data_IF_581315543111
#
_entry.id   IF_581315543111
#
_cell.length_a   1.000
_cell.length_b   1.000
_cell.length_c   1.000
_cell.angle_alpha   90.00
_cell.angle_beta   90.00
_cell.angle_gamma   90.00
#
_symmetry.space_group_name_H-M   'P 1'
#
loop_
_entity.id
_entity.type
_entity.pdbx_description
1 polymer ?
#
# COMPACT_ATOMS: atom_id res chain seq x y z
N UNK A 1 -5.79 8.16 -16.48
CA UNK A 1 -6.13 6.88 -16.36
C UNK A 1 -6.09 5.97 -15.47
N UNK A 2 -6.72 5.33 -15.14
CA UNK A 2 -6.85 4.15 -14.29
C UNK A 2 -5.87 3.05 -14.26
N UNK A 3 -5.23 2.89 -13.03
CA UNK A 3 -4.30 1.54 -13.25
C UNK A 3 -4.68 0.82 -11.71
N UNK A 4 -4.76 -0.57 -12.09
CA UNK A 4 -5.45 -1.39 -11.31
C UNK A 4 -4.14 -2.75 -11.12
N UNK A 5 -4.39 -3.17 -10.11
CA UNK A 5 -3.80 -4.75 -10.06
C UNK A 5 -4.92 -5.85 -9.34
N UNK A 6 -5.25 -6.65 -10.58
CA UNK A 6 -6.21 -7.64 -10.81
C UNK A 6 -5.89 -8.97 -10.10
N UNK A 7 -6.17 -9.10 -8.78
CA UNK A 7 -5.54 -10.48 -8.49
C UNK A 7 -7.33 -11.44 -8.11
N UNK A 8 -6.63 -12.58 -8.64
CA UNK A 8 -7.07 -13.96 -8.87
C UNK A 8 -6.21 -14.74 -7.13
N UNK A 9 -7.41 -15.59 -6.62
CA UNK A 9 -7.15 -16.22 -5.29
C UNK A 9 -8.16 -17.54 -5.79
N UNK A 10 -7.85 -18.80 -6.22
CA UNK A 10 -7.84 -19.96 -7.07
C UNK A 10 -8.33 -20.87 -4.90
N UNK A 11 -9.66 -21.96 -5.71
CA UNK A 11 -10.57 -22.22 -4.24
C UNK A 11 -9.84 -22.42 -3.31
N UNK A 12 -8.68 -23.45 -3.10
CA UNK A 12 -8.16 -24.13 -2.28
C UNK A 12 -7.60 -23.03 -1.22
N UNK A 13 -6.85 -22.43 -1.90
CA UNK A 13 -5.75 -21.08 -1.24
C UNK A 13 -7.11 -20.04 -0.38
N UNK A 14 -8.06 -19.67 -1.57
CA UNK A 14 -8.95 -18.58 -0.74
C UNK A 14 -9.97 -19.64 0.25
N UNK A 15 -9.90 -20.08 0.22
CA UNK A 15 -10.17 -20.97 1.75
C UNK A 15 -9.42 -21.12 2.67
N UNK A 16 -7.95 -21.18 2.59
CA UNK A 16 -7.20 -21.78 3.70
C UNK A 16 -6.68 -20.16 3.83
N UNK A 17 -6.31 -19.20 3.07
CA UNK A 17 -6.05 -18.24 3.56
C UNK A 17 -7.51 -17.41 4.36
N UNK A 18 -8.77 -17.71 4.39
CA UNK A 18 -9.69 -17.14 5.14
C UNK A 18 -9.88 -18.34 6.64
N UNK A 19 -10.05 -19.24 6.82
CA UNK A 19 -9.45 -20.05 7.75
C UNK A 19 -8.60 -19.76 8.28
N UNK A 20 -7.45 -19.51 8.37
CA UNK A 20 -6.19 -18.55 8.79
C UNK A 20 -6.49 -17.24 9.28
N UNK A 21 -7.68 -16.70 8.73
CA UNK A 21 -7.99 -15.09 9.06
C UNK A 21 -6.62 -14.23 8.64
N UNK A 22 -6.12 -14.43 7.69
CA UNK A 22 -5.27 -13.55 6.81
C UNK A 22 -5.78 -12.48 6.31
N UNK A 23 -5.27 -11.39 6.54
CA UNK A 23 -5.67 -10.33 5.63
C UNK A 23 -4.73 -10.27 4.56
N UNK A 24 -5.33 -9.86 2.81
CA UNK A 24 -4.49 -10.07 1.91
C UNK A 24 -4.24 -7.85 1.85
N UNK A 25 -2.94 -7.87 1.26
CA UNK A 25 -2.85 -6.52 1.47
C UNK A 25 -1.55 -5.91 0.35
N UNK A 26 -1.73 -4.89 0.11
CA UNK A 26 -0.79 -4.10 -0.90
C UNK A 26 -0.26 -3.01 -0.37
N UNK A 27 1.16 -2.49 -0.89
CA UNK A 27 2.21 -1.86 -0.25
C UNK A 27 2.50 -1.16 -1.90
N UNK A 28 3.08 0.38 -1.40
CA UNK A 28 3.95 1.02 -2.66
C UNK A 28 4.83 1.62 -2.35
N UNK A 29 5.75 1.17 -3.31
CA UNK A 29 7.42 1.38 -2.69
C UNK A 29 7.72 2.74 -2.94
N UNK A 30 8.75 3.70 -2.24
CA UNK A 30 8.80 4.52 -2.17
C UNK A 30 10.39 4.76 -1.63
N UNK A 31 11.53 5.52 -2.28
CA UNK A 31 12.52 5.42 -2.18
C UNK A 31 13.16 4.02 -1.59
N UNK A 32 12.96 3.44 -2.63
CA UNK A 32 13.19 1.18 -2.65
C UNK A 32 12.91 0.56 -1.32
N UNK A 33 12.12 0.95 -0.75
CA UNK A 33 11.69 0.61 0.52
C UNK A 33 9.98 0.36 0.62
N UNK A 34 9.53 -0.99 1.04
CA UNK A 34 7.63 -0.85 1.28
C UNK A 34 7.94 -0.70 2.78
N UNK A 35 7.31 0.39 3.54
CA UNK A 35 7.05 0.76 4.80
C UNK A 35 5.80 0.59 5.59
N UNK A 36 4.79 0.60 4.68
CA UNK A 36 3.50 0.84 5.13
C UNK A 36 2.26 0.16 4.37
N UNK A 37 1.40 -0.76 4.90
CA UNK A 37 0.47 -0.69 4.70
C UNK A 37 -0.77 -0.30 3.94
N UNK A 38 -0.53 0.23 2.32
CA UNK A 38 -1.81 1.01 1.41
C UNK A 38 -2.76 0.75 1.49
N UNK A 39 -3.25 -0.57 1.06
CA UNK A 39 -4.24 -1.14 1.13
C UNK A 39 -4.72 -2.50 1.85
N UNK A 40 -6.00 -2.89 2.08
CA UNK A 40 -6.21 -4.43 2.74
C UNK A 40 -7.56 -4.67 2.46
N UNK A 41 -7.73 -6.06 2.46
CA UNK A 41 -8.86 -6.82 2.63
C UNK A 41 -9.08 -7.74 3.08
N UNK A 42 -9.45 -7.81 4.17
CA UNK A 42 -9.69 -8.81 5.02
C UNK A 42 -10.34 -10.08 5.13
N UNK A 43 -10.19 -11.61 5.66
CA UNK A 43 -10.85 -12.54 5.37
C UNK A 43 -12.14 -12.44 5.64
N UNK A 44 -12.94 -11.96 6.75
CA UNK A 44 -14.20 -11.35 6.72
C UNK A 44 -14.51 -9.89 6.74
N UNK A 45 -15.60 -10.12 5.89
CA UNK A 45 -16.53 -9.34 4.94
C UNK A 45 -17.13 -8.30 6.75
N UNK A 46 -16.69 -7.15 6.48
CA UNK A 46 -17.38 -5.85 7.22
C UNK A 46 -18.60 -5.26 7.17
N UNK A 47 -19.61 -4.39 7.26
CA UNK A 47 -20.18 -3.65 7.09
C UNK A 47 -20.19 -2.09 6.03
N UNK A 48 -18.76 -2.01 6.24
CA UNK A 48 -17.60 -1.05 6.28
C UNK A 48 -16.55 -1.22 4.93
N UNK A 49 -16.11 -2.63 4.93
CA UNK A 49 -15.17 -3.19 3.99
C UNK A 49 -15.23 -4.68 3.49
N UNK A 50 -15.42 -4.90 2.19
CA UNK A 50 -15.34 -6.34 1.59
C UNK A 50 -14.70 -7.14 1.67
N UNK A 51 -14.53 -8.42 2.32
CA UNK A 51 -13.34 -9.26 2.02
C UNK A 51 -12.85 -9.39 0.57
N UNK A 52 -11.63 -10.22 0.95
CA UNK A 52 -11.33 -10.55 -0.40
C UNK A 52 -11.72 -11.75 -1.19
N UNK A 53 -12.40 -11.92 -1.65
CA UNK A 53 -13.07 -12.91 -2.74
C UNK A 53 -12.12 -13.44 -4.21
N UNK A 54 -12.84 -14.77 -4.90
CA UNK A 54 -11.77 -14.85 -5.87
C UNK A 54 -11.53 -14.41 -6.67
N UNK A 55 -11.88 -12.70 -6.74
CA UNK A 55 -11.54 -11.91 -8.01
C UNK A 55 -11.44 -10.66 -7.02
N UNK A 56 -10.14 -10.16 -6.90
CA UNK A 56 -10.32 -8.68 -6.61
C UNK A 56 -9.30 -7.94 -7.37
N UNK A 57 -9.83 -6.62 -6.91
CA UNK A 57 -9.39 -4.91 -7.71
C UNK A 57 -8.76 -4.50 -6.58
N UNK A 58 -7.38 -3.86 -7.33
CA UNK A 58 -6.63 -3.09 -6.04
C UNK A 58 -6.71 -1.45 -7.17
N UNK A 59 -6.91 -0.76 -6.80
CA UNK A 59 -7.16 0.67 -7.69
C UNK A 59 -6.02 1.26 -7.13
N UNK A 60 -4.51 1.22 -7.97
CA UNK A 60 -4.16 2.03 -7.49
C UNK A 60 -2.95 3.00 -8.47
N UNK A 61 -4.16 3.97 -8.92
CA UNK A 61 -4.22 5.37 -9.40
C UNK A 61 -3.79 6.49 -8.43
N UNK A 62 -2.36 7.29 -8.40
CA UNK A 62 -2.42 7.94 -7.42
C UNK A 62 -1.64 8.85 -8.56
N UNK A 63 -2.69 10.03 -8.71
CA UNK A 63 -2.78 11.26 -9.92
C UNK A 63 -1.78 12.35 -9.00
N UNK A 64 -2.40 12.53 -7.81
CA UNK A 64 -1.43 13.26 -6.55
C UNK A 64 -1.18 12.71 -5.48
N UNK A 65 -0.46 13.16 -4.81
CA UNK A 65 -0.22 12.50 -3.25
C UNK A 65 -0.19 13.92 -2.30
N UNK A 66 0.31 13.38 -1.08
CA UNK A 66 0.29 14.59 0.10
C UNK A 66 1.15 14.30 0.94
N UNK A 67 2.07 14.95 1.42
CA UNK A 67 3.34 14.93 2.16
C UNK A 67 2.52 15.25 3.71
N UNK A 68 3.31 14.79 4.83
CA UNK A 68 3.50 14.85 6.04
C UNK A 68 4.69 14.71 6.79
N UNK A 69 5.06 14.64 7.88
CA UNK A 69 6.17 14.31 8.56
C UNK A 69 5.46 13.97 10.21
N UNK A 70 6.42 13.00 11.05
CA UNK A 70 6.10 12.96 12.71
C UNK A 70 8.02 12.91 13.06
N UNK A 71 7.82 13.15 14.29
CA UNK A 71 8.67 13.40 15.59
C UNK A 71 8.55 12.52 16.11
N UNK A 72 7.61 11.46 15.85
CA UNK A 72 7.61 9.67 16.44
C UNK A 72 9.13 8.91 15.95
N UNK A 73 9.82 8.37 17.12
CA UNK A 73 10.88 7.76 16.45
C UNK A 73 9.86 6.85 15.61
N UNK A 74 10.27 5.84 14.32
CA UNK A 74 9.59 5.23 13.54
C UNK A 74 10.81 4.29 13.45
N UNK A 75 10.67 3.05 13.94
CA UNK A 75 11.75 1.73 13.98
C UNK A 75 11.78 0.91 12.84
N UNK A 76 11.89 0.04 12.53
CA UNK A 76 11.75 -1.79 12.56
C UNK A 76 11.03 -2.56 13.33
N UNK A 77 9.94 -2.70 13.28
CA UNK A 77 9.07 -3.73 14.33
C UNK A 77 8.13 -2.97 14.55
N UNK A 78 7.95 -1.43 14.76
CA UNK A 78 6.62 -0.76 15.27
C UNK A 78 5.77 -1.05 14.21
N UNK A 79 4.74 -1.29 14.78
CA UNK A 79 3.30 -1.10 13.60
C UNK A 79 2.75 0.47 13.53
N UNK A 80 2.69 1.34 14.64
CA UNK A 80 2.29 2.40 14.40
C UNK A 80 2.90 3.93 14.54
N UNK A 81 2.55 5.02 14.15
CA UNK A 81 2.67 5.93 13.71
C UNK A 81 1.80 7.60 13.69
N UNK A 82 2.11 8.40 14.13
CA UNK A 82 1.26 9.81 14.04
C UNK A 82 2.08 10.85 13.00
N UNK A 83 1.14 11.13 12.36
CA UNK A 83 1.58 12.51 11.70
C UNK A 83 1.58 13.75 12.29
N UNK A 84 2.36 14.45 12.35
CA UNK A 84 2.64 15.86 13.27
C UNK A 84 2.08 17.04 12.72
N UNK A 85 1.98 16.79 11.17
CA UNK A 85 1.66 18.16 10.85
C UNK A 85 0.51 18.11 9.66
N UNK A 86 -0.01 19.06 9.45
CA UNK A 86 -1.40 19.19 8.19
C UNK A 86 -0.90 18.37 6.94
N UNK A 87 -1.62 17.71 6.20
CA UNK A 87 -1.10 17.19 4.74
C UNK A 87 -1.48 17.85 3.96
N UNK A 88 -0.62 18.03 3.29
CA UNK A 88 -0.35 19.03 2.33
C UNK A 88 0.09 18.23 0.87
N UNK A 89 -1.27 18.45 -0.13
CA UNK A 89 -1.10 18.57 -1.75
C UNK A 89 -0.13 18.93 -2.34
N UNK A 90 0.41 17.50 -3.24
CA UNK A 90 1.88 17.98 -3.94
C UNK A 90 2.06 16.83 -5.00
N UNK A 91 2.68 17.00 -5.91
CA UNK A 91 2.42 15.72 -7.20
C UNK A 91 4.39 15.44 -7.89
N UNK A 92 4.73 14.31 -8.10
CA UNK A 92 6.18 14.53 -8.33
C UNK A 92 6.70 15.39 -9.30
N UNK A 93 7.86 15.91 -9.66
CA UNK A 93 7.92 17.18 -10.01
C UNK A 93 8.02 18.70 -8.91
N UNK A 94 7.32 18.77 -8.11
CA UNK A 94 7.20 19.57 -7.34
C UNK A 94 8.15 19.72 -5.85
N UNK A 95 8.23 20.58 -5.17
CA UNK A 95 8.66 20.80 -4.03
C UNK A 95 8.42 21.64 -3.21
N UNK A 96 8.30 21.69 -1.96
CA UNK A 96 7.94 22.51 -0.91
C UNK A 96 8.71 22.49 0.23
N UNK A 97 8.63 23.47 1.07
CA UNK A 97 9.52 23.97 2.20
C UNK A 97 8.76 23.46 3.69
N UNK A 98 9.04 22.35 4.36
CA UNK A 98 8.65 22.26 6.00
C UNK A 98 9.43 23.21 6.58
N UNK A 99 8.75 24.03 7.27
CA UNK A 99 9.18 25.24 7.94
C UNK A 99 9.82 25.19 9.41
N UNK A 100 10.76 26.16 10.08
CA UNK A 100 11.40 25.68 10.94
C UNK A 100 9.78 25.55 12.60
N UNK A 101 8.45 25.98 12.30
CA UNK A 101 7.65 25.31 12.78
C UNK A 101 6.53 24.85 12.48
N UNK A 102 7.08 23.58 11.63
CA UNK A 102 6.34 22.40 10.97
C UNK A 102 5.33 22.83 10.28
N UNK A 103 5.18 23.80 9.43
CA UNK A 103 4.06 24.07 8.54
C UNK A 103 4.89 23.65 7.41
N UNK A 104 4.41 23.25 6.33
CA UNK A 104 4.52 23.00 4.44
C UNK A 104 3.93 24.57 4.09
N UNK A 105 4.71 25.02 3.38
CA UNK A 105 4.43 25.50 2.65
C UNK A 105 3.68 25.40 1.03
N UNK A 106 2.85 26.25 0.24
CA UNK A 106 2.10 26.05 -1.31
C UNK A 106 3.67 24.59 -1.66
N UNK A 107 3.22 23.73 -2.42
CA UNK A 107 3.53 22.98 -3.31
C UNK A 107 3.92 23.94 -4.91
N UNK A 108 5.57 23.62 -4.98
CA UNK A 108 5.41 25.05 -6.56
C UNK A 108 6.20 23.90 -7.46
N UNK A 109 6.24 23.86 -8.32
CA UNK A 109 6.93 23.54 -10.10
C UNK A 109 8.37 24.06 -9.41
N UNK A 110 9.40 22.63 -9.75
CA UNK A 110 10.37 22.99 -10.36
C UNK A 110 12.05 21.84 -9.44
N UNK A 111 11.41 20.80 -9.35
CA UNK A 111 11.56 19.77 -8.58
C UNK A 111 12.05 18.62 -9.74
N UNK A 112 12.59 17.49 -9.68
CA UNK A 112 13.01 16.30 -10.68
C UNK A 112 11.28 15.87 -10.97
N UNK A 113 11.02 15.39 -12.07
CA UNK A 113 10.02 15.03 -12.83
C UNK A 113 9.38 13.65 -11.60
N UNK A 114 10.03 12.90 -11.76
CA UNK A 114 9.89 11.53 -10.61
C UNK A 114 9.58 11.83 -9.26
N UNK A 115 10.29 12.74 -8.68
CA UNK A 115 10.55 12.86 -7.00
C UNK A 115 9.28 14.28 -6.58
N UNK A 116 9.32 14.09 -5.22
CA UNK A 116 8.75 14.93 -4.37
C UNK A 116 10.25 15.35 -3.72
N UNK A 117 10.23 16.58 -3.63
CA UNK A 117 11.13 17.32 -2.44
C UNK A 117 11.18 17.77 -1.31
N UNK A 118 11.13 18.13 -0.10
CA UNK A 118 10.68 18.41 1.17
C UNK A 118 12.54 19.36 1.27
N UNK A 119 12.00 20.98 1.60
CA UNK A 119 13.51 21.60 2.33
C UNK A 119 12.67 21.73 3.75
N UNK A 120 13.36 20.71 4.36
CA UNK A 120 13.56 20.88 5.76
C UNK A 120 13.80 21.77 6.74
N UNK A 121 13.50 22.80 7.44
CA UNK A 121 13.56 23.62 8.16
C UNK A 121 13.50 22.91 9.85
N UNK A 122 13.10 22.44 9.87
CA UNK A 122 12.22 21.88 10.86
C UNK A 122 13.44 21.04 11.36
N UNK A 123 13.58 21.61 12.82
CA UNK A 123 14.91 21.35 13.92
C UNK A 123 14.22 19.57 14.19
N UNK A 124 14.93 18.72 14.80
CA UNK A 124 14.39 17.52 15.71
C UNK A 124 14.78 16.39 14.58
N UNK A 125 14.99 16.02 13.34
CA UNK A 125 15.41 15.36 13.05
C UNK A 125 13.58 14.52 12.42
N UNK A 126 12.55 14.96 11.79
CA UNK A 126 11.66 14.61 11.46
C UNK A 126 11.46 13.60 10.72
N UNK A 127 11.03 12.80 10.58
CA UNK A 127 10.90 11.34 8.98
C UNK A 127 9.55 12.05 8.57
N UNK A 128 9.68 11.62 7.03
CA UNK A 128 9.04 12.13 6.11
C UNK A 128 7.70 10.64 6.16
N UNK A 129 6.71 11.47 5.99
CA UNK A 129 5.66 10.79 5.62
C UNK A 129 5.27 10.85 4.02
N UNK A 130 4.46 9.56 3.13
CA UNK A 130 3.63 9.77 2.02
C UNK A 130 2.37 9.17 1.94
N UNK A 131 1.48 10.06 1.38
CA UNK A 131 0.06 9.89 1.70
C UNK A 131 -0.74 9.97 0.49
N UNK A 132 -1.53 8.60 0.17
CA UNK A 132 -2.70 8.95 -1.27
C UNK A 132 -3.36 9.98 -1.62
N UNK A 133 -3.97 11.02 -2.40
CA UNK A 133 -4.54 11.90 -2.60
C UNK A 133 -5.99 11.92 -1.61
N UNK A 134 -6.37 11.01 -0.30
CA UNK A 134 -7.25 10.71 -0.03
C UNK A 134 -6.78 10.48 1.58
N UNK A 135 -5.51 10.62 1.66
CA UNK A 135 -4.88 10.89 3.22
C UNK A 135 -4.65 9.36 3.71
N UNK A 136 -4.30 8.36 2.71
CA UNK A 136 -4.46 7.06 3.50
C UNK A 136 -2.44 7.19 3.28
N UNK A 137 -1.76 6.64 4.51
CA UNK A 137 -0.12 6.75 4.68
C UNK A 137 -0.04 5.52 3.37
N UNK A 138 1.10 5.92 2.43
CA UNK A 138 1.97 4.95 1.30
C UNK A 138 3.08 4.47 1.83
N UNK A 139 3.84 5.29 2.83
CA UNK A 139 5.26 5.13 3.25
C UNK A 139 5.45 6.33 4.28
N UNK A 140 6.48 5.94 4.98
CA UNK A 140 6.99 6.54 6.56
C UNK A 140 8.43 6.33 6.17
N UNK A 141 9.77 7.39 6.69
CA UNK A 141 10.63 6.66 6.51
C UNK A 141 11.29 6.44 7.62
N UNK A 142 11.90 5.24 7.82
CA UNK A 142 12.01 4.30 9.10
C UNK A 142 13.78 4.36 8.85
N UNK A 143 14.07 4.68 8.38
CA UNK A 143 15.65 5.17 7.99
C UNK A 143 16.61 5.92 8.84
N UNK A 144 16.69 7.07 8.55
CA UNK A 144 16.81 8.06 9.87
C UNK A 144 15.90 8.93 8.94
N UNK A 145 15.60 10.45 10.25
CA UNK A 145 14.62 11.49 9.80
C UNK A 145 15.46 12.19 8.91
N UNK A 146 14.76 13.34 8.11
CA UNK A 146 15.44 14.39 7.51
C UNK A 146 16.12 15.66 8.38
N UNK A 147 17.30 15.30 7.88
CA UNK A 147 18.21 16.50 8.17
C UNK A 147 17.75 17.70 7.75
N UNK A 148 18.13 18.94 7.97
CA UNK A 148 18.07 20.07 8.07
C UNK A 148 18.18 20.38 6.32
N UNK A 149 17.95 20.80 5.44
CA UNK A 149 17.88 20.98 3.33
C UNK A 149 16.95 20.49 2.88
N UNK A 150 17.28 19.74 1.93
CA UNK A 150 16.41 18.95 0.68
C UNK A 150 16.45 17.40 1.78
N UNK A 151 15.04 16.70 1.26
CA UNK A 151 14.98 15.32 1.82
C UNK A 151 13.74 15.10 0.28
N UNK A 152 13.86 13.75 -0.10
CA UNK A 152 13.21 13.34 -1.78
C UNK A 152 12.78 11.90 -1.49
N UNK A 153 11.44 12.39 -2.10
CA UNK A 153 10.59 10.97 -2.31
C UNK A 153 9.98 10.37 -3.24
N UNK A 154 10.88 9.40 -3.58
CA UNK A 154 10.61 8.92 -4.92
C UNK A 154 9.44 7.48 -5.21
N UNK A 155 8.12 8.20 -5.37
CA UNK A 155 7.53 7.26 -5.60
C UNK A 155 7.43 6.16 -6.81
N UNK A 156 7.70 4.73 -6.57
CA UNK A 156 7.99 3.76 -8.06
C UNK A 156 7.04 2.94 -8.06
N UNK A 157 6.42 2.66 -9.76
CA UNK A 157 5.42 1.78 -10.19
C UNK A 157 5.82 0.46 -9.53
N UNK A 158 6.32 0.14 -8.33
CA UNK A 158 6.57 -1.03 -7.69
C UNK A 158 5.73 -1.12 -6.70
N UNK A 159 4.55 -2.87 -6.50
CA UNK A 159 4.06 -2.89 -5.28
C UNK A 159 3.96 -3.75 -4.80
N UNK A 160 4.14 -4.17 -3.27
CA UNK A 160 4.16 -5.75 -2.73
C UNK A 160 2.80 -6.44 -2.52
N UNK A 161 2.44 -7.16 -2.85
CA UNK A 161 1.48 -8.28 -2.45
C UNK A 161 1.81 -9.33 -1.21
N UNK A 162 0.83 -9.14 -0.43
CA UNK A 162 1.00 -10.68 0.30
C UNK A 162 -0.51 -11.16 1.20
N UNK A 163 -0.50 -12.30 1.52
CA UNK A 163 -1.30 -12.88 2.98
C UNK A 163 -0.59 -12.22 4.22
N UNK A 164 -1.47 -11.86 5.15
CA UNK A 164 -0.60 -11.73 6.72
C UNK A 164 -1.94 -11.54 7.84
N UNK A 165 -1.34 -11.72 9.39
CA UNK A 165 -2.31 -11.57 9.78
C UNK A 165 -2.83 -10.38 10.08
N UNK A 166 -3.98 -9.52 10.72
CA UNK A 166 -4.48 -8.74 10.65
C UNK A 166 -3.49 -7.77 11.32
N UNK A 167 -3.81 -6.66 10.24
CA UNK A 167 -3.14 -5.51 10.45
C UNK A 167 -4.06 -4.39 10.38
N UNK A 168 -3.92 -2.93 10.74
CA UNK A 168 -4.85 -1.62 10.12
C UNK A 168 -4.02 -1.25 8.79
N UNK A 169 -5.14 -0.94 8.06
CA UNK A 169 -4.24 -0.06 6.79
C UNK A 169 -3.80 0.85 7.21
N UNK A 170 -2.42 1.39 6.75
CA UNK A 170 -1.95 2.81 7.25
C UNK A 170 -0.74 2.39 8.21
N UNK A 171 -0.62 1.31 8.63
CA UNK A 171 0.17 0.67 9.70
C UNK A 171 1.45 0.60 9.00
N UNK A 172 2.11 0.16 10.00
CA UNK A 172 3.72 -0.01 9.60
C UNK A 172 3.78 -1.72 8.92
N UNK A 173 4.49 -2.37 7.65
CA UNK A 173 4.93 -3.74 7.84
C UNK A 173 5.47 -4.59 8.79
N UNK A 174 4.86 -5.57 9.44
CA UNK A 174 5.95 -6.17 10.08
C UNK A 174 7.08 -6.70 9.24
N UNK A 175 8.11 -6.93 10.29
CA UNK A 175 9.48 -7.32 9.17
C UNK A 175 9.49 -8.82 8.87
N UNK A 176 8.39 -9.60 9.04
CA UNK A 176 8.27 -10.84 8.43
C UNK A 176 7.18 -11.08 7.56
N UNK A 177 7.74 -10.91 6.22
CA UNK A 177 6.07 -10.81 5.30
C UNK A 177 6.06 -12.57 4.81
N UNK A 178 5.53 -13.54 4.67
CA UNK A 178 5.65 -15.02 3.97
C UNK A 178 4.97 -14.54 2.61
N UNK A 179 5.83 -15.32 1.49
CA UNK A 179 5.51 -15.34 0.41
C UNK A 179 5.09 -14.18 -0.01
N UNK A 180 5.66 -12.90 -0.34
CA UNK A 180 5.43 -11.27 -0.59
C UNK A 180 5.84 -11.43 -2.26
N UNK A 181 4.57 -11.33 -2.96
CA UNK A 181 5.11 -11.00 -4.39
C UNK A 181 5.41 -8.91 -4.51
N UNK A 182 6.41 -8.93 -5.46
CA UNK A 182 6.69 -7.80 -5.57
C UNK A 182 6.29 -7.15 -7.63
N UNK A 183 5.20 -6.75 -7.79
CA UNK A 183 4.90 -6.50 -9.18
C UNK A 183 5.58 -4.94 -9.46
N UNK A 184 5.92 -5.34 -10.96
CA UNK A 184 6.60 -4.16 -11.11
C UNK A 184 5.29 -3.50 -12.30
N UNK A 185 5.53 -2.53 -12.76
CA UNK A 185 4.14 -2.18 -13.57
C UNK A 185 4.64 -0.77 -14.38
N UNK A 186 4.46 -0.82 -15.29
CA UNK A 186 4.85 -0.07 -16.35
C UNK A 186 3.55 1.49 -16.48
N UNK A 187 3.47 2.31 -16.33
CA UNK A 187 3.23 3.84 -15.74
C UNK A 187 2.09 3.46 -17.10
N UNK A 188 0.64 3.74 -16.48
CA UNK A 188 -0.43 3.58 -17.28
C UNK A 188 -1.40 1.94 -17.44
N UNK A 189 0.05 1.05 -17.18
CA UNK A 189 -0.94 -0.73 -17.45
C UNK A 189 -1.70 -1.07 -15.82
N UNK A 190 -2.45 -2.25 -16.29
CA UNK A 190 -2.93 -2.88 -15.44
C UNK A 190 -1.89 -4.11 -15.29
N UNK A 191 -2.25 -4.87 -14.04
CA UNK A 191 -1.22 -6.32 -13.82
C UNK A 191 -2.60 -7.08 -13.46
N UNK A 192 -2.04 -8.04 -14.00
CA UNK A 192 -3.05 -9.47 -13.25
C UNK A 192 -2.00 -10.77 -13.23
N UNK A 193 -2.55 -10.90 -11.52
CA UNK A 193 -1.89 -11.81 -11.05
C UNK A 193 -2.95 -13.34 -10.39
N UNK A 194 -2.31 -14.08 -10.39
CA UNK A 194 -3.09 -15.52 -9.42
C UNK A 194 -2.55 -15.72 -8.80
N UNK A 195 -2.62 -15.96 -7.39
CA UNK A 195 -2.40 -16.68 -6.74
C UNK A 195 -3.34 -18.63 -6.43
N UNK A 196 -2.31 -19.27 -6.86
CA UNK A 196 -3.04 -20.53 -6.97
C UNK A 196 -3.15 -21.81 -6.34
N UNK A 197 -3.88 -22.60 -6.31
CA UNK A 197 -4.13 -23.57 -5.55
C UNK A 197 -2.30 -24.48 -4.27
N UNK A 198 -1.77 -24.29 -5.29
CA UNK A 198 -0.36 -24.94 -4.79
C UNK A 198 -0.05 -23.68 -3.77
N UNK A 199 -0.16 -22.16 -3.63
CA UNK A 199 0.44 -21.22 -2.85
C UNK A 199 1.34 -20.19 -3.52
N UNK A 200 1.84 -20.26 -4.67
CA UNK A 200 2.23 -19.65 -5.36
C UNK A 200 1.89 -18.22 -6.23
N UNK A 201 2.23 -17.54 -6.63
CA UNK A 201 2.44 -16.33 -7.16
C UNK A 201 2.65 -16.62 -8.77
N UNK A 202 1.48 -16.28 -9.84
CA UNK A 202 1.62 -16.71 -11.17
C UNK A 202 0.89 -15.65 -11.76
N UNK A 203 1.89 -14.44 -12.74
CA UNK A 203 1.33 -13.78 -13.58
C UNK A 203 0.50 -13.94 -14.75
N UNK A 204 -0.45 -13.43 -14.64
CA UNK A 204 -1.59 -14.01 -15.27
C UNK A 204 -3.32 -14.20 -14.84
N UNK A 205 -4.40 -14.39 -15.77
CA UNK A 205 -5.45 -15.18 -15.10
C UNK A 205 -5.07 -16.70 -14.53
N UNK A 206 -6.36 -17.28 -14.19
CA UNK A 206 -5.94 -18.43 -13.55
C UNK A 206 -6.09 -19.71 -14.76
N UNK A 207 -5.35 -20.99 -14.92
CA UNK A 207 -5.37 -21.65 -16.21
C UNK A 207 -7.23 -22.17 -16.51
N UNK A 208 -7.40 -22.14 -14.87
CA UNK A 208 -9.09 -22.28 -15.30
C UNK A 208 -9.57 -21.16 -14.93
N UNK A 209 -10.49 -20.59 -15.42
CA UNK A 209 -11.40 -19.59 -15.14
C UNK A 209 -12.38 -20.13 -14.82
N UNK A 210 -13.27 -20.07 -13.46
CA UNK A 210 -14.24 -20.15 -13.11
C UNK A 210 -15.59 -18.92 -14.20
N UNK A 211 -16.48 -19.92 -14.60
CA UNK A 211 -17.96 -18.70 -15.04
C UNK A 211 -18.60 -18.41 -13.86
N UNK A 212 -19.62 -17.17 -14.31
CA UNK A 212 -19.75 -16.61 -13.08
C UNK A 212 -20.75 -17.42 -12.11
N UNK A 213 -21.47 -18.35 -12.83
CA UNK A 213 -22.03 -19.84 -12.08
C UNK A 213 -21.32 -20.17 -10.54
N UNK A 214 -19.89 -20.73 -11.70
CA UNK A 214 -19.27 -21.17 -10.60
C UNK A 214 -18.94 -20.09 -9.21
N UNK A 215 -18.18 -19.35 -9.65
CA UNK A 215 -17.82 -18.26 -8.40
C UNK A 215 -18.86 -17.95 -7.81
N UNK A 216 -20.22 -17.86 -8.42
CA UNK A 216 -20.99 -17.79 -7.15
C UNK A 216 -21.58 -18.67 -6.17
N UNK A 217 -21.47 -20.20 -6.97
CA UNK A 217 -21.01 -21.15 -6.14
C UNK A 217 -19.75 -21.55 -5.03
N UNK A 218 -18.53 -21.13 -5.54
CA UNK A 218 -17.23 -21.02 -4.69
C UNK A 218 -17.75 -20.40 -3.19
N UNK A 219 -18.03 -19.07 -3.67
CA UNK A 219 -18.38 -17.98 -2.46
C UNK A 219 -19.94 -18.52 -1.65
N UNK A 220 -20.96 -19.44 -2.00
CA UNK A 220 -21.52 -19.82 -0.95
C UNK A 220 -20.96 -21.00 -0.52
N UNK A 221 -19.84 -21.46 -1.14
CA UNK A 221 -19.35 -23.01 -0.50
C UNK A 221 -18.38 -22.55 0.59
N UNK A 222 -17.24 -21.10 0.35
CA UNK A 222 -16.62 -20.48 1.42
C UNK A 222 -16.87 -19.79 2.38
N UNK A 223 -18.36 -19.19 2.28
CA UNK A 223 -19.02 -18.63 2.98
C UNK A 223 -19.66 -20.11 3.99
N UNK A 224 -19.91 -20.80 3.69
CA UNK A 224 -20.48 -22.55 4.76
C UNK A 224 -19.17 -22.61 5.53
N UNK A 225 -17.98 -22.46 4.84
CA UNK A 225 -16.67 -23.26 6.05
C UNK A 225 -16.54 -22.01 6.73
N UNK A 226 -16.44 -20.67 6.92
CA UNK A 226 -15.83 -19.66 7.19
C UNK A 226 -16.64 -19.31 8.12
N UNK A 227 -17.81 -19.87 8.41
CA UNK A 227 -18.87 -19.63 9.20
C UNK A 227 -19.18 -20.42 10.34
N UNK A 228 -18.72 -22.16 9.63
CA UNK A 228 -18.56 -22.92 10.70
C UNK A 228 -17.66 -23.03 12.20
#
# INVERSE_FOLDING_TARGET
MSQQIILFIEEDQLIAQKENGYSLYLAKKVNEDFTVIWQSKGAVATTRNPSYQYKNTFDITTPSFNVNFTNDSVKQGDVTFTSGGKNLPITTGQTTTLDEYGVFSPARNGGVKSEILINNELKGNPHEILLDSKGNNIWVNRQSGMNIGTATLTPLDQYQLWFGNLQQTGSLIAQNLSNPYVATLKAGDSFILTYNNEGDWVTGEPAKRLSDKEVAALHARVESRVAA
#
